data_IF_952376478283
#
_entry.id   IF_952376478283
#
_cell.length_a   1.000
_cell.length_b   1.000
_cell.length_c   1.000
_cell.angle_alpha   90.00
_cell.angle_beta   90.00
_cell.angle_gamma   90.00
#
_symmetry.space_group_name_H-M   'P 1'
#
loop_
_entity.id
_entity.type
_entity.pdbx_description
1 polymer ?
#
# COMPACT_ATOMS: atom_id res chain seq x y z
N UNK A 1 -2.42 -3.24 1.41
CA UNK A 1 -1.65 -1.71 0.63
C UNK A 1 -0.75 -2.90 -0.52
N UNK A 2 -0.15 -2.46 -0.94
CA UNK A 2 1.45 -2.79 -2.52
C UNK A 2 2.12 -1.75 -2.33
N UNK A 3 3.14 -2.34 -2.19
CA UNK A 3 4.57 -1.82 -2.43
C UNK A 3 4.86 -2.06 -3.47
N UNK A 4 6.41 -1.67 -3.96
CA UNK A 4 7.71 -1.52 -4.84
C UNK A 4 6.76 -1.66 -6.31
N UNK A 5 5.40 -0.52 -6.75
CA UNK A 5 4.56 -0.90 -7.67
C UNK A 5 5.49 -0.14 -8.78
N UNK A 6 6.91 0.01 -8.71
CA UNK A 6 7.39 0.43 -9.44
C UNK A 6 8.78 0.35 -10.04
N UNK A 7 8.69 -0.03 -11.45
CA UNK A 7 10.16 -1.27 -12.21
C UNK A 7 11.47 -0.61 -11.60
N UNK A 8 11.65 0.90 -11.37
CA UNK A 8 13.00 1.36 -10.69
C UNK A 8 12.77 1.23 -9.13
N UNK A 9 12.05 0.87 -8.49
CA UNK A 9 11.95 0.65 -7.35
C UNK A 9 12.42 -1.06 -7.19
N UNK A 10 11.69 -1.80 -7.29
CA UNK A 10 11.90 -3.19 -7.53
C UNK A 10 13.17 -3.28 -8.11
N UNK A 11 14.05 -3.28 -9.34
CA UNK A 11 15.40 -3.10 -9.06
C UNK A 11 15.98 -2.49 -8.60
N UNK A 12 15.90 -1.64 -7.83
CA UNK A 12 16.84 -1.11 -6.35
C UNK A 12 16.62 -1.89 -5.29
N UNK A 13 15.88 -2.50 -5.15
CA UNK A 13 15.36 -3.32 -4.02
C UNK A 13 15.45 -5.11 -4.47
N UNK A 14 16.39 -5.41 -5.84
CA UNK A 14 16.45 -6.68 -6.01
C UNK A 14 15.23 -7.78 -5.99
N UNK A 15 13.97 -7.39 -6.43
CA UNK A 15 12.67 -8.14 -6.78
C UNK A 15 11.95 -7.96 -7.66
N UNK A 16 11.06 -8.81 -8.33
CA UNK A 16 10.88 -8.86 -9.55
C UNK A 16 9.26 -8.78 -9.62
N UNK A 17 8.39 -8.68 -8.57
CA UNK A 17 7.33 -8.36 -8.25
C UNK A 17 6.64 -7.63 -7.28
N UNK A 18 5.71 -6.83 -7.05
CA UNK A 18 5.29 -6.10 -6.33
C UNK A 18 5.54 -7.00 -4.67
N UNK A 19 5.45 -5.75 -3.78
CA UNK A 19 4.93 -6.89 -2.39
C UNK A 19 3.47 -6.29 -1.97
N UNK A 20 2.77 -7.11 -0.55
CA UNK A 20 1.51 -6.15 -0.38
C UNK A 20 1.68 -6.37 0.91
N UNK A 21 0.84 -5.91 1.78
CA UNK A 21 0.88 -5.71 2.97
C UNK A 21 -0.69 -5.81 3.72
N UNK A 22 -1.07 -5.42 4.99
CA UNK A 22 -2.24 -5.91 5.33
C UNK A 22 -2.73 -4.41 6.10
N UNK A 23 -3.87 -3.77 6.27
CA UNK A 23 -4.04 -2.61 6.91
C UNK A 23 -5.08 -3.06 7.73
N UNK A 24 -5.05 -2.26 8.83
CA UNK A 24 -6.11 -3.06 10.46
C UNK A 24 -6.75 -1.83 10.53
N UNK A 25 -7.76 -1.93 10.66
CA UNK A 25 -8.38 -1.30 11.24
C UNK A 25 -8.34 0.38 12.16
N UNK A 26 -7.59 0.17 13.13
CA UNK A 26 -6.88 0.83 13.65
C UNK A 26 -5.34 1.60 13.38
N UNK A 27 -5.09 1.74 11.74
CA UNK A 27 -4.50 2.50 10.99
C UNK A 27 -5.09 3.07 10.50
N UNK A 28 -6.41 3.24 10.44
CA UNK A 28 -7.39 4.23 9.66
C UNK A 28 -7.80 5.67 10.26
N UNK A 29 -6.95 6.49 9.57
CA UNK A 29 -7.22 7.96 9.96
C UNK A 29 -8.11 8.46 8.85
N UNK A 30 -9.05 8.86 9.71
CA UNK A 30 -10.17 10.02 8.66
C UNK A 30 -9.73 10.95 7.88
N UNK A 31 -10.10 11.64 7.15
CA UNK A 31 -9.78 12.85 5.79
C UNK A 31 -9.94 14.27 6.95
N UNK A 32 -8.55 15.11 7.24
CA UNK A 32 -8.84 15.84 8.02
C UNK A 32 -8.07 15.06 9.72
N UNK A 33 -8.07 14.09 10.12
CA UNK A 33 -7.25 13.40 11.38
C UNK A 33 -6.25 13.89 11.80
N UNK A 34 -5.53 13.24 12.57
CA UNK A 34 -4.36 13.78 13.49
C UNK A 34 -3.49 12.61 13.79
N UNK A 35 -2.48 12.43 13.13
CA UNK A 35 -1.07 11.15 13.27
C UNK A 35 -0.24 11.96 14.79
N UNK A 36 -0.46 10.60 15.73
CA UNK A 36 0.37 11.15 16.57
C UNK A 36 2.07 10.73 16.16
N UNK A 37 3.02 11.77 15.91
CA UNK A 37 4.37 11.08 15.36
C UNK A 37 5.12 10.49 16.57
N UNK A 38 4.71 10.99 17.79
CA UNK A 38 5.93 10.16 19.18
C UNK A 38 5.22 8.62 19.35
N UNK A 39 4.00 8.16 18.80
CA UNK A 39 3.97 6.77 18.52
C UNK A 39 4.51 5.79 16.68
N UNK A 40 5.15 7.08 16.26
CA UNK A 40 5.99 6.41 14.84
C UNK A 40 7.31 6.54 15.24
N UNK A 41 8.41 5.84 13.96
CA UNK A 41 9.88 5.82 14.51
C UNK A 41 10.31 6.76 13.42
N UNK A 42 10.08 6.88 12.18
CA UNK A 42 10.70 7.48 11.10
C UNK A 42 9.77 7.07 10.02
N UNK A 43 8.45 8.50 10.30
CA UNK A 43 7.66 7.88 8.81
C UNK A 43 7.93 8.80 7.83
N UNK A 44 6.92 8.44 6.51
CA UNK A 44 7.01 8.70 5.35
C UNK A 44 5.53 8.65 4.96
N UNK A 45 5.02 10.23 3.69
CA UNK A 45 4.05 9.61 3.32
C UNK A 45 3.78 9.46 1.61
N UNK A 46 3.31 8.60 0.83
CA UNK A 46 2.90 8.34 0.29
C UNK A 46 1.79 8.77 -0.81
N UNK A 47 1.53 8.86 -1.81
CA UNK A 47 0.12 9.73 -1.94
C UNK A 47 -0.57 8.04 -3.36
N UNK A 48 -1.76 7.72 -2.63
CA UNK A 48 -2.08 6.54 -3.64
C UNK A 48 -3.64 6.78 -3.75
N UNK A 49 -4.13 5.78 -4.89
CA UNK A 49 -5.73 5.42 -5.02
C UNK A 49 -5.73 4.15 -4.18
N UNK A 50 -6.68 4.37 -3.57
CA UNK A 50 -7.30 3.16 -2.78
C UNK A 50 -8.52 2.92 -3.70
N UNK A 51 -8.73 1.15 -3.30
CA UNK A 51 -9.78 0.75 -4.27
C UNK A 51 -10.69 0.12 -3.44
N UNK A 52 -12.19 0.11 -3.29
CA UNK A 52 -12.65 -0.66 -2.61
C UNK A 52 -13.73 -1.29 -3.67
N UNK A 53 -13.00 -2.97 -3.13
CA UNK A 53 -13.75 -3.97 -4.00
C UNK A 53 -15.78 -3.70 -3.50
N UNK A 54 -16.39 -3.95 -4.41
CA UNK A 54 -18.00 -4.47 -3.97
C UNK A 54 -18.34 -5.93 -4.24
N UNK A 55 -17.03 -6.58 -5.29
CA UNK A 55 -17.31 -8.28 -5.15
C UNK A 55 -16.27 -8.36 -5.12
N UNK A 56 -15.96 -9.90 -4.33
CA UNK A 56 -14.87 -10.58 -4.80
C UNK A 56 -13.76 -11.12 -5.82
N UNK A 57 -13.07 -10.80 -5.94
CA UNK A 57 -11.69 -11.41 -6.57
C UNK A 57 -11.19 -12.19 -6.20
N UNK A 58 -10.61 -13.31 -7.25
CA UNK A 58 -9.86 -14.70 -6.48
C UNK A 58 -8.92 -15.14 -8.24
N UNK A 59 -7.95 -15.47 -7.80
CA UNK A 59 -6.58 -15.75 -8.98
C UNK A 59 -6.31 -16.98 -9.18
N UNK A 60 -5.69 -17.70 -9.82
CA UNK A 60 -4.67 -17.01 -10.41
C UNK A 60 -5.82 -16.16 -12.23
N UNK A 61 -5.09 -15.02 -12.79
CA UNK A 61 -5.07 -14.86 -14.19
C UNK A 61 -6.03 -13.99 -13.93
N UNK A 62 -6.28 -12.71 -13.06
CA UNK A 62 -7.01 -11.66 -12.88
C UNK A 62 -6.94 -10.37 -14.19
N UNK A 63 -7.71 -10.69 -14.84
CA UNK A 63 -7.71 -9.51 -15.83
C UNK A 63 -7.56 -8.03 -14.96
N UNK A 64 -7.11 -6.77 -15.72
CA UNK A 64 -7.36 -5.87 -15.38
C UNK A 64 -8.81 -5.04 -15.86
N UNK A 65 -9.34 -5.88 -16.31
CA UNK A 65 -11.12 -5.37 -16.55
C UNK A 65 -11.93 -5.81 -15.77
N UNK A 66 -11.24 -6.93 -15.49
CA UNK A 66 -12.30 -8.14 -14.35
C UNK A 66 -12.14 -6.96 -12.87
N UNK A 67 -11.10 -6.46 -12.55
CA UNK A 67 -10.68 -5.61 -11.26
C UNK A 67 -11.66 -4.38 -11.59
N UNK A 68 -11.26 -3.61 -12.55
CA UNK A 68 -12.14 -2.71 -12.65
C UNK A 68 -13.81 -2.66 -12.69
N UNK A 69 -14.01 -4.14 -12.91
CA UNK A 69 -15.75 -4.43 -12.82
C UNK A 69 -16.00 -4.63 -11.39
N UNK A 70 -15.45 -4.79 -10.45
CA UNK A 70 -14.91 -5.17 -9.12
C UNK A 70 -15.31 -3.99 -8.43
N UNK A 71 -14.98 -3.15 -8.93
CA UNK A 71 -14.34 -1.84 -7.87
C UNK A 71 -15.81 -0.99 -7.56
N UNK A 72 -16.19 -0.91 -6.54
CA UNK A 72 -17.16 -0.33 -6.10
C UNK A 72 -17.05 1.19 -6.44
N UNK A 73 -15.87 1.64 -5.51
CA UNK A 73 -15.31 2.77 -4.97
C UNK A 73 -13.84 2.99 -5.59
N UNK A 74 -13.52 4.64 -5.84
CA UNK A 74 -11.96 4.95 -5.68
C UNK A 74 -11.78 6.23 -5.02
N UNK A 75 -10.77 5.84 -4.14
CA UNK A 75 -10.59 6.85 -2.74
C UNK A 75 -9.02 7.75 -3.22
N UNK A 76 -8.92 8.70 -3.07
CA UNK A 76 -7.71 9.34 -2.44
C UNK A 76 -7.35 9.00 -1.20
N UNK A 77 -5.85 9.06 -1.06
CA UNK A 77 -5.60 8.43 0.33
C UNK A 77 -4.42 9.13 0.18
N UNK A 78 -4.27 9.14 1.56
CA UNK A 78 -2.06 8.89 1.85
C UNK A 78 -1.76 8.18 2.94
N UNK A 79 -0.27 7.12 2.22
CA UNK A 79 -0.23 5.83 3.09
C UNK A 79 0.51 6.93 3.83
N UNK A 80 0.63 6.51 4.94
CA UNK A 80 1.86 6.91 6.29
C UNK A 80 2.71 5.71 6.74
N UNK A 81 3.99 5.43 5.48
CA UNK A 81 4.35 4.57 5.95
C UNK A 81 5.77 4.59 6.54
N UNK A 82 6.35 3.35 7.56
CA UNK A 82 6.97 3.98 8.83
C UNK A 82 7.90 2.37 9.45
N UNK A 83 9.24 2.17 8.60
CA UNK A 83 9.68 1.22 8.27
C UNK A 83 10.27 0.94 10.43
N UNK A 84 10.34 -0.30 10.47
CA UNK A 84 10.58 -1.01 11.61
C UNK A 84 12.44 -0.88 11.55
N UNK A 85 12.99 -1.03 10.27
CA UNK A 85 14.63 -0.86 9.96
C UNK A 85 14.98 0.16 9.88
N UNK A 86 16.04 0.72 10.24
CA UNK A 86 16.87 1.90 9.92
C UNK A 86 17.26 2.05 9.01
N UNK A 87 16.53 3.90 8.13
CA UNK A 87 17.00 4.09 7.04
C UNK A 87 16.24 3.46 6.41
N UNK A 88 15.07 2.65 6.29
CA UNK A 88 14.23 1.95 5.19
C UNK A 88 15.06 1.02 4.31
N UNK A 89 16.46 0.35 5.16
CA UNK A 89 17.09 -0.37 4.70
C UNK A 89 16.57 -2.00 4.81
N UNK A 90 15.79 -2.46 3.98
CA UNK A 90 15.84 -4.11 3.93
C UNK A 90 16.19 -4.85 2.41
N UNK A 91 16.15 -5.95 2.91
CA UNK A 91 16.10 -7.31 1.66
C UNK A 91 15.32 -7.89 2.01
N UNK A 92 14.03 -8.36 1.08
CA UNK A 92 13.15 -9.69 0.82
C UNK A 92 13.49 -11.23 0.92
N UNK A 93 13.59 -11.61 1.52
CA UNK A 93 13.94 -13.10 1.79
C UNK A 93 14.24 -13.52 0.13
#
# INVERSE_FOLDING_TARGET
KMGLTSRAKMKQMNVEEPIYGYIFEDMIVPNGGSIRMNELIHPKVEAEIAFVLGEDIEGPGVTKEQVLEAVAELIPVLEVIDSRYENFSFTLP
#
